data_IF_992018623777
#
_entry.id   IF_992018623777
#
_cell.length_a   1.000
_cell.length_b   1.000
_cell.length_c   1.000
_cell.angle_alpha   90.00
_cell.angle_beta   90.00
_cell.angle_gamma   90.00
#
_symmetry.space_group_name_H-M   'P 1'
#
loop_
_entity.id
_entity.type
_entity.pdbx_description
1 polymer ?
#
# COMPACT_ATOMS: atom_id res chain seq x y z
N UNK A 1 -11.06 -15.28 -1.47
CA UNK A 1 -10.41 -15.46 -0.11
C UNK A 1 -9.10 -15.11 -0.78
N UNK A 2 -8.72 -13.75 -0.36
CA UNK A 2 -6.82 -12.78 -0.63
C UNK A 2 -6.12 -13.54 0.52
N UNK A 3 -4.98 -13.00 -0.06
CA UNK A 3 -3.54 -13.62 0.80
C UNK A 3 -3.84 -12.45 2.21
N UNK A 4 -4.38 -11.84 1.91
CA UNK A 4 -4.31 -11.15 3.44
C UNK A 4 -5.49 -11.12 4.41
N UNK A 5 -6.14 -12.42 4.33
CA UNK A 5 -7.34 -12.83 5.52
C UNK A 5 -6.43 -14.21 5.93
N UNK A 6 -5.06 -14.67 5.13
CA UNK A 6 -4.26 -16.23 5.61
C UNK A 6 -3.40 -15.42 6.66
N UNK A 7 -2.79 -14.61 5.93
CA UNK A 7 -1.27 -14.36 6.77
C UNK A 7 -1.13 -12.54 7.21
N UNK A 8 -1.16 -11.96 8.09
CA UNK A 8 -1.21 -10.83 8.51
C UNK A 8 0.69 -10.62 8.63
N UNK A 9 0.66 -10.24 7.47
CA UNK A 9 2.30 -9.91 6.80
C UNK A 9 2.50 -8.54 7.45
N UNK A 10 3.49 -7.87 8.17
CA UNK A 10 3.48 -6.30 8.08
C UNK A 10 3.56 -6.09 6.74
N UNK A 11 3.04 -4.98 6.04
CA UNK A 11 3.04 -3.74 5.41
C UNK A 11 4.23 -2.70 5.64
N UNK A 12 4.91 -2.39 5.10
CA UNK A 12 6.13 -1.31 4.92
C UNK A 12 5.76 -0.59 3.41
N UNK A 13 5.57 0.91 3.71
CA UNK A 13 5.16 1.52 2.83
C UNK A 13 6.41 2.68 2.70
N UNK A 14 7.19 3.07 1.55
CA UNK A 14 8.41 4.03 1.52
C UNK A 14 7.84 5.35 1.98
N UNK A 15 8.36 5.66 3.10
CA UNK A 15 8.47 7.42 2.99
C UNK A 15 7.77 8.42 2.35
N UNK A 16 8.60 8.49 0.49
CA UNK A 16 8.45 9.31 -0.33
C UNK A 16 7.34 8.75 -0.64
N UNK A 17 6.36 7.68 -0.28
CA UNK A 17 4.51 7.85 -0.97
C UNK A 17 4.00 8.81 0.08
N UNK A 18 4.79 9.15 1.28
CA UNK A 18 3.56 10.09 1.65
C UNK A 18 3.58 11.49 1.02
N UNK A 19 4.69 11.71 0.70
CA UNK A 19 5.56 12.83 0.14
C UNK A 19 4.97 12.82 -1.07
N UNK A 20 4.60 12.27 -1.82
CA UNK A 20 3.94 11.94 -3.28
C UNK A 20 2.15 12.59 -2.94
N UNK A 21 2.05 12.23 -1.71
CA UNK A 21 0.27 12.15 -1.79
C UNK A 21 -0.38 10.69 -2.19
N UNK A 22 -0.06 10.36 -3.69
CA UNK A 22 -1.27 9.63 -3.77
C UNK A 22 -0.37 8.25 -4.68
N UNK A 23 -0.83 7.27 -4.16
CA UNK A 23 -0.10 5.96 -5.13
C UNK A 23 -1.22 5.24 -5.79
N UNK A 24 -0.67 4.50 -7.11
CA UNK A 24 -1.23 3.86 -7.57
C UNK A 24 -0.59 2.43 -7.20
N UNK A 25 -1.60 1.65 -7.92
CA UNK A 25 -1.51 -0.06 -6.83
C UNK A 25 -2.63 -0.87 -7.80
N UNK A 26 -1.90 -2.13 -7.70
CA UNK A 26 -2.86 -3.12 -8.29
C UNK A 26 -3.86 -3.21 -7.37
N UNK A 27 -4.64 -3.67 -7.99
CA UNK A 27 -6.26 -4.03 -7.44
C UNK A 27 -5.99 -5.50 -7.50
N UNK A 28 -5.44 -6.84 -7.01
CA UNK A 28 -5.30 -7.94 -7.79
C UNK A 28 -5.74 -8.92 -8.83
N UNK A 29 -5.97 -7.86 -9.80
CA UNK A 29 -6.65 -8.39 -11.18
C UNK A 29 -5.59 -7.43 -12.04
N UNK A 30 -5.40 -8.24 -13.07
CA UNK A 30 -4.76 -7.63 -14.37
C UNK A 30 -5.65 -6.75 -14.85
N UNK A 31 -4.89 -5.34 -15.15
CA UNK A 31 -5.98 -4.48 -15.93
C UNK A 31 -6.24 -3.08 -14.94
N UNK A 32 -6.10 -3.79 -13.24
CA UNK A 32 -6.89 -2.87 -12.59
C UNK A 32 -6.44 -2.19 -11.90
N UNK A 33 -5.62 -0.83 -11.39
CA UNK A 33 -5.07 0.03 -10.72
C UNK A 33 -5.89 1.01 -10.38
N UNK A 34 -5.65 1.17 -8.91
CA UNK A 34 -6.26 2.03 -8.63
C UNK A 34 -5.13 3.09 -7.78
N UNK A 35 -5.92 4.62 -8.12
CA UNK A 35 -5.29 5.48 -8.02
C UNK A 35 -5.55 5.81 -6.15
N UNK A 36 -5.48 6.14 -5.36
CA UNK A 36 -5.54 6.24 -4.05
C UNK A 36 -4.88 7.27 -3.45
N UNK A 37 -5.06 7.54 -2.36
CA UNK A 37 -4.41 8.35 -1.29
C UNK A 37 -3.29 7.52 -0.68
N UNK A 38 -2.11 7.76 -0.84
CA UNK A 38 -1.13 7.10 0.26
C UNK A 38 -1.17 6.62 1.35
N UNK A 39 -1.89 7.53 2.39
CA UNK A 39 -2.10 7.52 3.73
C UNK A 39 -3.50 6.37 4.03
N UNK A 40 -4.52 6.80 3.07
CA UNK A 40 -6.16 6.10 3.57
C UNK A 40 -5.34 5.25 3.12
N UNK A 41 -4.86 4.53 1.89
CA UNK A 41 -4.16 2.97 1.50
C UNK A 41 -3.34 2.42 3.03
N UNK A 42 -2.30 3.64 3.66
CA UNK A 42 -1.62 3.38 4.69
C UNK A 42 -2.64 2.24 6.12
N UNK A 43 -3.61 3.58 6.34
CA UNK A 43 -4.77 2.86 7.46
C UNK A 43 -5.74 1.81 7.06
N UNK A 44 -5.91 1.90 5.72
CA UNK A 44 -7.03 0.60 5.52
C UNK A 44 -5.49 -0.54 5.20
N UNK A 45 -5.09 -0.86 5.27
CA UNK A 45 -3.91 -2.00 5.52
C UNK A 45 -3.50 -1.75 6.13
N UNK A 46 -3.21 -1.14 7.29
CA UNK A 46 -2.53 -0.75 8.81
C UNK A 46 -0.68 -0.89 8.36
N UNK A 47 -0.42 -0.29 7.02
CA UNK A 47 0.84 -0.27 6.70
C UNK A 47 1.53 0.66 8.00
N UNK A 48 3.37 0.58 7.59
CA UNK A 48 4.15 1.40 8.19
C UNK A 48 4.25 2.18 7.52
N UNK A 49 5.05 3.62 7.23
CA UNK A 49 5.83 4.67 6.63
C UNK A 49 7.25 3.99 7.25
N UNK A 50 8.26 3.62 6.62
CA UNK A 50 9.77 3.25 6.65
C UNK A 50 9.90 3.49 5.65
N UNK A 51 11.62 4.36 5.71
CA UNK A 51 12.44 4.77 4.61
C UNK A 51 13.16 3.41 4.73
N UNK A 52 12.72 2.83 3.25
CA UNK A 52 13.28 1.77 2.61
C UNK A 52 13.85 1.96 1.61
N UNK A 53 13.93 3.35 0.88
CA UNK A 53 14.90 3.38 -0.14
C UNK A 53 16.07 3.09 0.31
N UNK A 54 17.01 2.46 -0.91
CA UNK A 54 18.22 2.20 -1.05
C UNK A 54 18.92 3.71 -1.76
#
# INVERSE_FOLDING_TARGET
MGIRQKHNFPIYIDQSAREAGFLIVSAGEIGRSIRINSQALADFVKAEFADIKE
#
